data_IF_918842817731
#
_entry.id   IF_918842817731
#
_cell.length_a   1.000
_cell.length_b   1.000
_cell.length_c   1.000
_cell.angle_alpha   90.00
_cell.angle_beta   90.00
_cell.angle_gamma   90.00
#
_symmetry.space_group_name_H-M   'P 1'
#
loop_
_entity.id
_entity.type
_entity.pdbx_description
1 polymer ?
#
# COMPACT_ATOMS: atom_id res chain seq x y z
N UNK A 1 53.81 0.78 112.16
CA UNK A 1 52.69 0.49 111.83
C UNK A 1 53.03 -0.17 110.29
N UNK A 2 53.92 0.57 109.32
CA UNK A 2 54.01 0.30 108.66
C UNK A 2 55.42 -1.56 107.98
N UNK A 3 55.12 -2.04 108.75
CA UNK A 3 56.20 -3.06 108.88
C UNK A 3 55.43 -4.49 110.34
N UNK A 4 54.12 -4.55 109.53
CA UNK A 4 53.26 -6.31 110.04
C UNK A 4 53.18 -6.33 108.84
N UNK A 5 53.19 -8.09 108.88
CA UNK A 5 53.01 -8.81 107.82
C UNK A 5 51.56 -8.57 107.27
N UNK A 6 50.12 -8.11 107.64
CA UNK A 6 49.33 -7.63 107.27
C UNK A 6 49.34 -6.57 106.17
N UNK A 7 50.04 -5.38 106.42
CA UNK A 7 50.25 -4.31 105.92
C UNK A 7 51.06 -4.58 104.32
N UNK A 8 52.07 -5.08 104.69
CA UNK A 8 53.04 -6.06 102.99
C UNK A 8 51.65 -6.56 102.16
N UNK A 9 51.24 -7.52 102.71
CA UNK A 9 50.42 -8.47 102.49
C UNK A 9 49.25 -7.81 101.12
N UNK A 10 48.89 -6.49 102.04
CA UNK A 10 47.27 -5.68 101.42
C UNK A 10 47.68 -4.93 100.29
N UNK A 11 49.02 -4.25 100.19
CA UNK A 11 49.85 -3.50 99.65
C UNK A 11 50.60 -3.97 98.47
N UNK A 12 50.79 -4.86 98.50
CA UNK A 12 51.12 -6.48 97.12
C UNK A 12 49.77 -6.65 96.66
N UNK A 13 48.72 -6.80 97.64
CA UNK A 13 47.49 -6.92 97.02
C UNK A 13 47.09 -5.65 95.93
N UNK A 14 46.88 -4.79 96.48
CA UNK A 14 46.45 -3.42 95.64
C UNK A 14 47.31 -3.28 94.44
N UNK A 15 48.95 -3.43 94.68
CA UNK A 15 49.23 -3.33 93.70
C UNK A 15 49.45 -4.44 92.26
N UNK A 16 49.21 -5.95 93.01
CA UNK A 16 49.03 -6.70 91.87
C UNK A 16 47.39 -6.31 91.27
N UNK A 17 46.48 -5.79 92.17
CA UNK A 17 44.94 -5.59 91.51
C UNK A 17 45.07 -4.16 90.71
N UNK A 18 46.14 -3.14 90.92
CA UNK A 18 46.59 -2.02 90.02
C UNK A 18 46.90 -2.47 88.45
N UNK A 19 48.13 -3.44 88.34
CA UNK A 19 48.57 -4.45 87.39
C UNK A 19 47.77 -4.95 86.73
N UNK A 20 46.76 -5.41 87.33
CA UNK A 20 45.30 -6.75 86.76
C UNK A 20 44.47 -5.60 85.70
N UNK A 21 44.37 -4.71 86.52
CA UNK A 21 43.81 -3.18 85.81
C UNK A 21 43.96 -2.47 84.86
N UNK A 22 45.62 -1.95 84.76
CA UNK A 22 45.94 -1.40 84.08
C UNK A 22 46.33 -2.34 82.70
N UNK A 23 46.86 -3.88 82.75
CA UNK A 23 46.03 -5.10 82.03
C UNK A 23 45.12 -5.00 81.09
N UNK A 24 43.76 -5.27 82.10
CA UNK A 24 42.82 -5.04 81.55
C UNK A 24 42.39 -4.10 80.59
N UNK A 25 42.51 -2.78 81.02
CA UNK A 25 42.35 -1.35 79.96
C UNK A 25 43.27 -1.67 78.85
N UNK A 26 44.75 -2.15 79.09
CA UNK A 26 45.27 -2.07 77.94
C UNK A 26 44.82 -3.17 76.92
N UNK A 27 44.13 -3.98 77.20
CA UNK A 27 43.45 -5.29 76.15
C UNK A 27 42.66 -4.68 75.78
N UNK A 28 41.59 -3.67 76.64
CA UNK A 28 40.45 -3.37 75.95
C UNK A 28 40.65 -2.25 74.95
N UNK A 29 41.58 -1.49 75.36
CA UNK A 29 42.00 -0.63 74.29
C UNK A 29 42.96 -1.46 72.50
N UNK A 30 42.77 -2.66 73.14
CA UNK A 30 43.95 -2.89 71.41
C UNK A 30 42.53 -3.46 71.32
N UNK A 31 41.54 -4.30 72.22
CA UNK A 31 40.30 -4.53 71.08
C UNK A 31 39.48 -4.07 70.59
N UNK A 32 39.53 -2.25 71.53
CA UNK A 32 38.53 -1.35 70.57
C UNK A 32 38.89 -1.11 69.22
N UNK A 33 40.44 -1.33 69.20
CA UNK A 33 41.01 -0.60 68.23
C UNK A 33 41.17 -1.93 67.00
N UNK A 34 41.47 -3.15 67.39
CA UNK A 34 41.06 -4.40 66.67
C UNK A 34 39.87 -4.40 65.57
N UNK A 35 38.49 -3.93 66.55
CA UNK A 35 37.21 -4.24 65.81
C UNK A 35 37.32 -2.66 64.91
N UNK A 36 37.86 -1.92 65.71
CA UNK A 36 37.29 -0.49 64.39
C UNK A 36 38.00 -0.95 63.22
N UNK A 37 39.17 -1.49 63.20
CA UNK A 37 39.73 -1.39 61.99
C UNK A 37 38.92 -2.46 61.17
N UNK A 38 38.86 -3.95 61.63
CA UNK A 38 37.72 -4.69 60.80
C UNK A 38 36.60 -3.96 60.83
N UNK A 39 35.97 -3.16 61.36
CA UNK A 39 34.31 -2.68 60.74
C UNK A 39 35.22 -1.69 59.78
N UNK A 40 35.93 -0.77 59.46
CA UNK A 40 35.98 -0.10 58.19
C UNK A 40 36.59 -1.22 57.13
N UNK A 41 37.40 -2.17 57.31
CA UNK A 41 37.75 -3.42 56.68
C UNK A 41 36.65 -4.16 55.64
N UNK A 42 35.43 -4.21 56.66
CA UNK A 42 34.14 -4.49 56.24
C UNK A 42 33.34 -3.78 55.53
N UNK A 43 33.75 -2.46 55.75
CA UNK A 43 32.59 -1.54 55.17
C UNK A 43 33.32 -1.01 53.66
N UNK A 44 34.57 -1.14 53.72
CA UNK A 44 35.15 -1.06 52.38
C UNK A 44 35.03 -2.26 51.33
N UNK A 45 35.05 -3.51 52.22
CA UNK A 45 34.25 -4.96 51.03
C UNK A 45 32.83 -5.02 51.04
N UNK A 46 32.07 -4.19 51.67
CA UNK A 46 30.46 -3.96 51.39
C UNK A 46 30.27 -3.24 50.20
N UNK A 47 31.58 -1.83 50.54
CA UNK A 47 31.08 -1.09 49.18
C UNK A 47 31.96 -1.95 48.09
N UNK A 48 33.04 -2.58 47.46
CA UNK A 48 33.26 -3.09 46.46
C UNK A 48 32.22 -4.47 46.21
N UNK A 49 31.57 -4.92 46.97
CA UNK A 49 30.62 -5.93 46.32
C UNK A 49 29.24 -5.20 45.74
N UNK A 50 28.64 -4.17 46.47
CA UNK A 50 28.02 -3.21 45.94
C UNK A 50 28.15 -2.75 44.60
N UNK A 51 29.16 -1.93 44.18
CA UNK A 51 30.00 -1.61 43.17
C UNK A 51 30.07 -2.63 41.61
N UNK A 52 30.61 -4.11 42.31
CA UNK A 52 30.17 -5.09 41.89
C UNK A 52 28.97 -5.50 41.45
N UNK A 53 28.00 -5.30 42.52
CA UNK A 53 26.71 -5.77 41.80
C UNK A 53 25.74 -4.56 40.86
N UNK A 54 26.52 -3.18 40.86
CA UNK A 54 25.95 -2.02 39.82
C UNK A 54 26.31 -2.53 38.44
N UNK A 55 27.54 -3.02 38.47
CA UNK A 55 28.56 -3.19 37.32
C UNK A 55 27.45 -4.79 36.49
N UNK A 56 27.32 -5.53 37.25
CA UNK A 56 26.62 -6.71 36.93
C UNK A 56 25.25 -6.38 36.59
N UNK A 57 24.43 -5.38 37.53
CA UNK A 57 22.96 -5.02 36.93
C UNK A 57 23.01 -4.43 35.78
N UNK A 58 23.96 -3.60 35.37
CA UNK A 58 24.10 -2.69 34.40
C UNK A 58 24.52 -3.56 32.74
N UNK A 59 25.08 -4.59 32.70
CA UNK A 59 25.72 -5.40 32.13
C UNK A 59 24.27 -6.75 31.91
N UNK A 60 23.15 -6.91 33.15
CA UNK A 60 22.13 -7.89 32.52
C UNK A 60 21.19 -6.37 32.26
N UNK A 61 21.13 -5.44 32.33
CA UNK A 61 20.32 -4.52 31.40
C UNK A 61 20.94 -4.40 29.67
N UNK A 62 21.83 -4.56 29.55
CA UNK A 62 22.24 -4.72 28.28
C UNK A 62 22.30 -5.60 27.68
N UNK A 63 22.23 -6.91 28.38
CA UNK A 63 21.98 -8.28 27.69
C UNK A 63 20.62 -8.09 27.42
N UNK A 64 20.02 -7.57 28.06
CA UNK A 64 18.08 -7.70 27.95
C UNK A 64 17.46 -6.66 26.57
N UNK A 65 18.57 -5.73 26.58
CA UNK A 65 18.18 -5.18 25.14
C UNK A 65 18.93 -5.79 24.06
N UNK A 66 19.92 -6.90 24.11
CA UNK A 66 20.08 -7.55 22.82
C UNK A 66 19.07 -8.79 22.68
N UNK A 67 18.73 -9.18 23.98
CA UNK A 67 17.83 -10.58 23.57
C UNK A 67 16.14 -9.87 23.08
N UNK A 68 16.02 -8.33 23.47
CA UNK A 68 14.97 -8.15 22.95
C UNK A 68 14.95 -7.54 21.50
N UNK A 69 16.37 -7.46 20.92
CA UNK A 69 16.69 -7.15 19.12
C UNK A 69 16.39 -8.49 18.84
N UNK A 70 17.11 -9.55 19.42
CA UNK A 70 16.95 -10.83 18.61
C UNK A 70 15.46 -10.91 18.71
N UNK A 71 14.62 -11.32 19.73
CA UNK A 71 13.71 -11.86 19.68
C UNK A 71 12.83 -10.79 18.08
N UNK A 72 12.70 -9.03 18.41
CA UNK A 72 12.24 -9.10 17.19
C UNK A 72 12.77 -8.87 15.81
N UNK A 73 14.17 -9.03 15.60
CA UNK A 73 15.24 -10.21 14.32
C UNK A 73 14.60 -11.42 14.12
N UNK A 74 13.96 -12.21 15.02
CA UNK A 74 13.67 -13.35 14.87
C UNK A 74 12.06 -13.17 14.38
N UNK A 75 11.40 -12.45 14.71
CA UNK A 75 10.22 -12.05 14.27
C UNK A 75 10.38 -11.44 12.98
N UNK A 76 10.85 -10.28 12.77
CA UNK A 76 10.92 -10.37 11.23
C UNK A 76 11.39 -11.39 10.03
N UNK A 77 12.92 -12.25 10.66
CA UNK A 77 12.72 -13.17 9.64
C UNK A 77 11.49 -14.37 9.26
N UNK A 78 11.25 -14.89 10.75
CA UNK A 78 9.91 -15.72 10.55
C UNK A 78 8.91 -14.64 9.32
N UNK A 79 8.29 -13.84 9.42
CA UNK A 79 7.62 -12.59 8.73
C UNK A 79 8.50 -13.03 7.50
N UNK A 80 9.50 -12.50 7.03
CA UNK A 80 9.93 -12.60 5.62
C UNK A 80 10.07 -14.09 5.35
N UNK A 81 10.33 -14.77 5.53
CA UNK A 81 10.41 -16.72 5.08
C UNK A 81 9.32 -16.94 4.70
N UNK A 82 7.67 -16.20 5.26
CA UNK A 82 6.50 -16.59 4.88
C UNK A 82 6.23 -15.95 3.70
N UNK A 83 6.57 -14.59 3.75
CA UNK A 83 6.64 -13.76 2.63
C UNK A 83 7.04 -14.39 0.92
N UNK A 84 8.37 -15.05 1.39
CA UNK A 84 8.98 -15.89 0.27
C UNK A 84 8.45 -16.88 -0.28
N UNK A 85 7.97 -17.63 0.78
CA UNK A 85 7.53 -19.20 0.49
C UNK A 85 6.03 -18.93 -0.23
N UNK A 86 5.16 -17.48 0.13
CA UNK A 86 4.00 -17.21 -0.73
C UNK A 86 4.17 -17.03 -2.65
N UNK A 87 5.71 -16.40 -2.33
CA UNK A 87 6.16 -16.00 -3.63
C UNK A 87 6.61 -17.37 -4.55
N UNK A 88 6.98 -18.19 -4.10
CA UNK A 88 7.16 -19.33 -4.71
C UNK A 88 6.12 -19.81 -5.20
N UNK A 89 4.92 -20.46 -4.21
CA UNK A 89 3.54 -20.66 -4.34
C UNK A 89 3.00 -19.87 -5.96
N UNK A 90 3.04 -18.65 -5.71
CA UNK A 90 2.71 -17.67 -6.72
C UNK A 90 2.93 -17.87 -7.62
N UNK A 91 4.66 -18.47 -7.91
CA UNK A 91 5.04 -18.24 -9.12
C UNK A 91 5.32 -19.85 -10.03
N UNK A 92 4.90 -20.85 -9.38
CA UNK A 92 4.34 -21.95 -9.67
C UNK A 92 2.70 -21.65 -9.70
N UNK A 93 1.57 -21.25 -9.81
CA UNK A 93 0.87 -21.22 -9.84
C UNK A 93 0.52 -19.87 -11.29
N UNK A 94 1.58 -19.24 -11.28
CA UNK A 94 1.77 -18.33 -12.40
C UNK A 94 2.24 -19.31 -13.74
N UNK A 95 3.25 -19.62 -13.56
CA UNK A 95 4.52 -20.98 -14.41
C UNK A 95 3.67 -22.07 -14.93
N UNK A 96 2.34 -22.44 -13.76
CA UNK A 96 1.29 -23.55 -14.76
C UNK A 96 0.04 -22.86 -15.15
N UNK A 97 -0.22 -21.56 -15.62
CA UNK A 97 -1.63 -21.40 -16.27
C UNK A 97 -0.99 -20.79 -17.44
N UNK A 98 0.51 -20.10 -17.91
CA UNK A 98 1.13 -19.35 -18.62
C UNK A 98 2.01 -20.78 -19.58
N UNK A 99 1.57 -22.12 -19.29
CA UNK A 99 2.12 -23.08 -19.80
C UNK A 99 0.92 -23.85 -21.06
N UNK A 100 -0.13 -22.99 -21.15
CA UNK A 100 -1.06 -23.45 -22.18
C UNK A 100 -0.53 -23.13 -23.68
N UNK A 101 -1.59 -23.86 -24.00
CA UNK A 101 -1.60 -23.13 -25.84
C UNK A 101 -1.96 -21.38 -25.89
N UNK A 102 -1.71 -20.54 -26.42
CA UNK A 102 -1.85 -18.73 -26.52
C UNK A 102 -3.05 -19.19 -26.40
N UNK A 103 -4.45 -19.76 -27.00
CA UNK A 103 -5.58 -19.76 -27.35
C UNK A 103 -6.19 -19.90 -25.78
N UNK A 104 -5.49 -20.99 -25.17
CA UNK A 104 -6.39 -21.39 -23.61
C UNK A 104 -5.63 -20.73 -22.85
N UNK A 105 -4.85 -19.75 -22.79
CA UNK A 105 -3.90 -19.35 -21.87
C UNK A 105 -5.07 -17.67 -22.29
N UNK A 106 -5.24 -17.28 -23.23
CA UNK A 106 -6.25 -15.84 -23.82
C UNK A 106 -7.23 -16.15 -22.85
N UNK A 107 -7.85 -17.22 -23.42
CA UNK A 107 -9.11 -17.43 -22.49
C UNK A 107 -9.36 -17.66 -21.02
N UNK A 108 -7.95 -18.12 -20.59
CA UNK A 108 -8.16 -18.50 -18.98
C UNK A 108 -8.37 -17.03 -18.08
N UNK A 109 -8.75 -17.23 -17.07
CA UNK A 109 -8.71 -15.73 -16.49
C UNK A 109 -7.87 -16.62 -15.12
N UNK A 110 -6.74 -16.32 -15.08
CA UNK A 110 -5.91 -17.30 -13.75
C UNK A 110 -5.98 -16.02 -12.75
N UNK A 111 -6.27 -14.66 -12.71
CA UNK A 111 -6.44 -14.50 -11.14
C UNK A 111 -7.65 -13.87 -10.84
N UNK A 112 -8.99 -14.55 -11.24
CA UNK A 112 -10.09 -14.80 -11.08
C UNK A 112 -10.67 -15.93 -11.54
N UNK A 113 -10.39 -17.38 -12.21
CA UNK A 113 -11.13 -18.12 -12.14
C UNK A 113 -10.11 -19.27 -12.31
N UNK A 114 -10.51 -21.19 -11.80
CA UNK A 114 -9.20 -21.59 -12.49
C UNK A 114 -10.65 -22.84 -12.69
N UNK A 115 -9.94 -24.01 -13.82
CA UNK A 115 -10.64 -25.03 -14.21
C UNK A 115 -10.23 -26.61 -13.29
N UNK A 116 -11.85 -26.51 -12.57
CA UNK A 116 -11.89 -27.81 -11.87
C UNK A 116 -11.68 -29.07 -12.88
N UNK A 117 -11.38 -30.40 -11.39
CA UNK A 117 -11.04 -31.25 -12.41
C UNK A 117 -12.38 -32.20 -13.22
N UNK A 118 -13.30 -31.25 -12.79
CA UNK A 118 -14.87 -31.76 -14.33
C UNK A 118 -14.35 -30.45 -14.99
N UNK A 119 -13.55 -30.24 -15.10
CA UNK A 119 -13.71 -28.87 -16.42
C UNK A 119 -14.59 -27.48 -16.72
N UNK A 120 -15.24 -27.32 -15.23
CA UNK A 120 -15.46 -26.52 -14.70
C UNK A 120 -15.19 -25.05 -14.19
N UNK A 121 -15.16 -23.88 -14.61
CA UNK A 121 -15.41 -23.18 -14.07
C UNK A 121 -15.13 -22.36 -12.33
N UNK A 122 -14.20 -22.03 -11.52
CA UNK A 122 -14.95 -22.12 -10.43
C UNK A 122 -13.56 -20.94 -10.01
N UNK A 123 -14.33 -20.09 -8.92
CA UNK A 123 -13.76 -18.60 -8.26
C UNK A 123 -11.87 -18.91 -7.74
N UNK A 124 -11.35 -18.38 -7.78
CA UNK A 124 -9.93 -18.98 -7.48
C UNK A 124 -9.75 -18.70 -6.46
N UNK A 125 -8.61 -19.67 -5.22
CA UNK A 125 -8.39 -18.65 -4.15
C UNK A 125 -7.92 -17.41 -3.75
N UNK A 126 -7.19 -16.77 -4.78
CA UNK A 126 -7.10 -15.80 -4.78
C UNK A 126 -8.21 -14.60 -4.91
N UNK A 127 -8.96 -15.08 -6.13
CA UNK A 127 -10.11 -13.93 -6.05
C UNK A 127 -11.08 -14.03 -4.98
N UNK A 128 -11.22 -15.29 -4.25
CA UNK A 128 -12.38 -14.85 -2.79
C UNK A 128 -11.62 -14.29 -2.10
N UNK A 129 -9.90 -14.75 -1.82
CA UNK A 129 -9.25 -13.77 -0.64
C UNK A 129 -9.26 -12.29 -1.43
N UNK A 130 -9.21 -11.76 -2.59
CA UNK A 130 -9.70 -9.86 -3.02
C UNK A 130 -10.97 -9.79 -2.60
N UNK A 131 -11.71 -10.63 -2.79
CA UNK A 131 -13.42 -10.17 -2.32
C UNK A 131 -13.42 -9.94 -0.73
N UNK A 132 -12.88 -10.59 -0.05
CA UNK A 132 -12.64 -10.94 1.36
C UNK A 132 -12.17 -9.60 2.08
N UNK A 133 -11.11 -9.10 1.82
CA UNK A 133 -10.01 -8.15 1.97
C UNK A 133 -10.91 -6.87 1.51
N UNK A 134 -11.74 -6.87 0.18
CA UNK A 134 -12.40 -5.90 0.20
C UNK A 134 -13.83 -5.20 0.84
N UNK A 135 -14.46 -6.91 1.54
CA UNK A 135 -15.04 -6.52 2.59
C UNK A 135 -15.06 -6.20 3.59
N UNK A 136 -13.34 -6.58 4.30
CA UNK A 136 -13.24 -6.24 5.31
C UNK A 136 -12.67 -4.59 5.33
N UNK A 137 -12.30 -4.34 4.41
CA UNK A 137 -12.19 -3.10 4.08
C UNK A 137 -12.98 -1.74 4.25
N UNK A 138 -14.15 -2.28 3.71
CA UNK A 138 -15.48 -1.43 3.72
C UNK A 138 -16.21 -1.44 5.36
N UNK A 139 -15.72 -2.60 5.93
CA UNK A 139 -16.15 -2.85 7.54
C UNK A 139 -15.13 -2.02 8.10
N UNK A 140 -14.29 -1.76 7.71
CA UNK A 140 -13.24 -1.05 8.24
C UNK A 140 -13.74 1.10 7.89
N UNK A 141 -13.54 1.13 7.19
CA UNK A 141 -14.42 2.32 6.46
C UNK A 141 -15.85 2.99 7.36
N UNK A 142 -16.52 1.63 7.29
CA UNK A 142 -17.70 2.03 7.78
C UNK A 142 -17.56 2.33 9.76
N UNK A 143 -16.39 1.26 10.00
CA UNK A 143 -16.25 1.46 11.59
C UNK A 143 -15.58 3.23 11.93
N UNK A 144 -14.63 3.57 10.57
CA UNK A 144 -14.56 4.89 11.23
C UNK A 144 -15.46 6.16 10.74
N UNK A 145 -16.03 5.89 10.04
CA UNK A 145 -17.47 6.82 9.62
C UNK A 145 -18.07 6.90 11.25
N UNK A 146 -18.87 5.72 11.15
CA UNK A 146 -19.07 5.66 12.74
C UNK A 146 -18.75 6.10 13.97
N UNK A 147 -17.47 6.10 14.16
CA UNK A 147 -16.51 6.61 15.13
C UNK A 147 -16.43 8.69 14.83
N UNK A 148 -16.67 9.00 13.44
CA UNK A 148 -16.62 10.59 13.57
C UNK A 148 -17.70 10.90 12.53
N UNK A 149 -18.81 10.36 13.11
CA UNK A 149 -20.21 10.47 12.92
C UNK A 149 -20.71 12.05 12.44
N UNK A 150 -19.69 12.89 13.19
CA UNK A 150 -20.97 14.51 13.50
C UNK A 150 -19.99 14.90 12.47
N UNK A 151 -18.78 14.69 12.29
CA UNK A 151 -17.45 15.26 11.39
C UNK A 151 -18.18 14.97 9.96
N UNK A 152 -18.20 13.99 9.57
CA UNK A 152 -18.92 12.85 8.07
C UNK A 152 -19.88 13.64 8.24
N UNK A 153 -21.21 13.81 8.84
CA UNK A 153 -22.41 14.58 8.43
C UNK A 153 -22.26 16.12 8.25
N UNK A 154 -21.09 16.66 8.73
CA UNK A 154 -20.86 18.41 8.49
C UNK A 154 -20.40 18.35 7.23
N UNK A 155 -19.07 17.60 7.07
CA UNK A 155 -18.63 17.51 5.42
C UNK A 155 -19.69 16.91 4.65
N UNK A 156 -20.65 15.76 4.74
CA UNK A 156 -21.67 15.67 3.60
C UNK A 156 -22.35 16.87 3.22
N UNK A 157 -22.91 17.69 4.25
CA UNK A 157 -23.61 18.82 4.12
C UNK A 157 -22.96 20.15 3.61
N UNK A 158 -21.73 19.85 3.47
CA UNK A 158 -20.47 20.77 3.32
C UNK A 158 -20.56 20.68 1.44
N UNK A 159 -20.47 18.93 1.09
CA UNK A 159 -20.60 18.43 -0.18
C UNK A 159 -21.64 18.76 -1.09
N UNK A 160 -23.25 18.85 -0.26
CA UNK A 160 -24.39 19.28 -0.76
C UNK A 160 -24.31 20.56 -1.31
N UNK A 161 -23.29 21.31 -0.45
CA UNK A 161 -23.49 23.24 -0.83
C UNK A 161 -22.16 23.23 -1.95
N UNK A 162 -21.48 22.57 -2.35
CA UNK A 162 -20.19 22.55 -3.21
C UNK A 162 -20.66 21.99 -4.30
N UNK A 163 -21.92 21.31 -4.33
CA UNK A 163 -22.18 20.83 -5.50
C UNK A 163 -24.02 21.85 -6.32
N UNK A 164 -24.51 22.19 -5.10
CA UNK A 164 -25.51 22.61 -5.76
C UNK A 164 -25.57 24.01 -5.65
N UNK A 165 -24.15 25.07 -5.11
CA UNK A 165 -24.44 26.60 -4.78
C UNK A 165 -23.07 26.65 -4.51
N UNK A 166 -22.15 27.01 -5.46
CA UNK A 166 -21.06 27.62 -5.45
C UNK A 166 -20.47 29.00 -4.57
N UNK A 167 -21.35 29.88 -5.02
CA UNK A 167 -21.58 30.89 -4.49
C UNK A 167 -21.69 30.68 -3.02
N UNK A 168 -23.21 30.31 -2.36
CA UNK A 168 -23.50 29.60 -1.10
C UNK A 168 -21.91 28.92 0.10
N UNK A 169 -21.28 28.25 -1.07
CA UNK A 169 -20.01 27.35 -0.52
C UNK A 169 -19.06 28.77 -0.27
N UNK A 170 -18.69 29.81 -0.98
CA UNK A 170 -17.90 30.30 -1.22
C UNK A 170 -18.40 31.53 0.38
N UNK A 171 -19.30 32.07 0.16
CA UNK A 171 -19.98 32.72 1.52
C UNK A 171 -19.80 32.35 3.20
N UNK A 172 -19.80 30.49 2.56
CA UNK A 172 -19.22 29.96 4.14
C UNK A 172 -18.38 30.06 4.41
N UNK A 173 -17.00 30.66 3.73
CA UNK A 173 -15.97 30.56 3.84
C UNK A 173 -14.84 29.46 3.47
N UNK A 174 -15.82 28.85 2.59
CA UNK A 174 -14.83 27.21 1.89
C UNK A 174 -14.22 27.95 1.40
N UNK A 175 -12.77 27.88 1.68
CA UNK A 175 -11.89 28.05 0.30
C UNK A 175 -11.76 26.95 -0.64
N UNK A 176 -10.96 26.96 -1.33
CA UNK A 176 -10.81 26.14 -2.64
C UNK A 176 -10.06 24.95 -1.85
N UNK A 177 -9.07 25.04 -0.95
CA UNK A 177 -8.39 24.18 -0.18
C UNK A 177 -9.07 23.06 0.89
N UNK A 178 -10.55 23.67 1.47
CA UNK A 178 -11.53 23.40 2.06
C UNK A 178 -12.10 22.41 1.23
N UNK A 179 -12.62 23.00 0.26
CA UNK A 179 -13.52 22.58 -0.71
C UNK A 179 -13.14 21.06 -1.25
N UNK A 180 -11.55 20.88 -1.46
CA UNK A 180 -10.71 19.97 -2.07
C UNK A 180 -10.47 19.12 -1.00
N UNK A 181 -10.95 18.91 0.50
CA UNK A 181 -10.67 17.98 1.40
C UNK A 181 -11.64 17.15 1.40
N UNK A 182 -12.81 18.17 1.74
CA UNK A 182 -14.27 17.56 1.45
C UNK A 182 -14.83 16.74 0.58
N UNK A 183 -14.13 17.32 -0.30
CA UNK A 183 -14.42 16.32 -1.90
C UNK A 183 -13.43 14.97 -1.60
N UNK A 184 -12.47 15.20 -0.99
CA UNK A 184 -11.50 13.80 -0.81
C UNK A 184 -11.86 12.92 -0.14
N UNK A 185 -12.89 13.84 1.12
CA UNK A 185 -13.98 12.84 2.14
C UNK A 185 -14.70 11.50 1.95
N UNK A 186 -15.39 12.30 0.72
CA UNK A 186 -16.38 11.47 -0.58
C UNK A 186 -15.48 10.49 -0.47
N UNK A 187 -14.78 10.02 -0.88
CA UNK A 187 -13.74 8.93 -1.50
C UNK A 187 -14.03 7.57 -0.35
N UNK A 188 -14.38 7.77 1.00
CA UNK A 188 -14.10 7.23 2.50
C UNK A 188 -15.83 6.32 1.98
N UNK A 189 -16.74 7.23 1.52
CA UNK A 189 -18.01 6.75 1.24
C UNK A 189 -18.63 5.70 0.35
N UNK A 190 -17.94 6.25 -0.96
CA UNK A 190 -18.27 6.11 -2.24
C UNK A 190 -16.87 5.65 -3.18
N UNK A 191 -15.92 4.66 -3.15
CA UNK A 191 -14.60 4.37 -3.75
C UNK A 191 -14.34 4.09 -5.01
N UNK A 192 -15.28 4.40 -5.65
CA UNK A 192 -15.70 4.79 -7.11
C UNK A 192 -16.48 5.57 -7.23
N UNK A 193 -15.88 6.91 -8.10
CA UNK A 193 -16.75 8.04 -8.85
C UNK A 193 -16.80 8.43 -9.96
N UNK A 194 -18.26 8.41 -11.08
CA UNK A 194 -18.00 8.01 -12.18
C UNK A 194 -18.32 9.52 -12.88
N UNK A 195 -17.47 10.11 -13.62
CA UNK A 195 -18.29 11.61 -14.38
C UNK A 195 -17.53 11.07 -16.05
N UNK A 196 -18.31 11.91 -16.64
CA UNK A 196 -17.53 12.84 -17.83
C UNK A 196 -16.33 13.54 -18.03
N UNK A 197 -15.65 13.78 -19.09
CA UNK A 197 -14.33 14.79 -19.01
C UNK A 197 -15.21 16.26 -18.80
N UNK A 198 -16.34 16.35 -19.49
CA UNK A 198 -16.86 17.86 -19.06
C UNK A 198 -17.57 18.40 -17.92
N UNK A 199 -17.69 17.60 -17.02
CA UNK A 199 -18.34 17.60 -15.69
C UNK A 199 -16.88 17.34 -14.80
N UNK A 200 -15.73 16.75 -15.30
CA UNK A 200 -15.20 16.58 -14.36
C UNK A 200 -14.25 17.58 -14.08
N UNK A 201 -13.97 18.67 -14.98
CA UNK A 201 -13.12 19.55 -15.13
C UNK A 201 -13.41 20.87 -13.97
N UNK A 202 -14.58 20.80 -14.02
CA UNK A 202 -15.75 21.89 -12.64
C UNK A 202 -15.57 21.50 -11.59
N UNK A 203 -16.44 19.91 -11.51
CA UNK A 203 -16.55 18.99 -10.15
C UNK A 203 -14.55 19.00 -9.66
N UNK A 204 -14.08 18.99 -10.20
CA UNK A 204 -12.81 18.68 -9.41
C UNK A 204 -11.72 19.84 -9.22
N UNK A 205 -12.08 20.93 -10.02
CA UNK A 205 -11.22 22.15 -10.42
C UNK A 205 -10.42 22.73 -9.27
N UNK A 206 -10.75 22.13 -7.83
CA UNK A 206 -9.65 22.83 -7.06
C UNK A 206 -8.89 21.35 -6.15
N UNK A 207 -8.94 20.50 -7.18
CA UNK A 207 -7.96 19.18 -6.94
C UNK A 207 -6.25 19.75 -7.20
N UNK A 208 -5.48 19.53 -6.88
CA UNK A 208 -4.26 19.37 -7.36
C UNK A 208 -3.83 18.31 -8.02
N UNK A 209 -2.50 18.19 -8.44
CA UNK A 209 -1.65 16.90 -9.11
C UNK A 209 -1.54 16.07 -8.16
N UNK A 210 -2.22 14.60 -8.53
CA UNK A 210 -1.84 13.49 -7.53
C UNK A 210 -2.97 13.65 -6.58
N UNK A 211 -3.73 14.09 -6.34
CA UNK A 211 -4.66 14.09 -5.47
C UNK A 211 -6.20 12.42 -5.68
N UNK A 212 -5.90 12.44 -6.86
CA UNK A 212 -6.85 11.56 -7.48
C UNK A 212 -6.10 9.82 -7.48
N UNK A 213 -6.03 9.01 -6.75
CA UNK A 213 -4.96 7.97 -6.74
C UNK A 213 -5.07 7.01 -7.80
N UNK A 214 -5.92 7.07 -8.45
CA UNK A 214 -6.20 6.02 -9.60
C UNK A 214 -7.32 6.64 -10.89
N UNK A 215 -7.24 7.04 -12.00
CA UNK A 215 -8.07 7.60 -12.79
C UNK A 215 -8.34 6.17 -14.08
N UNK A 216 -9.81 5.74 -14.26
CA UNK A 216 -10.01 4.95 -15.38
C UNK A 216 -10.83 5.64 -16.29
N UNK A 217 -10.26 5.54 -17.28
CA UNK A 217 -10.74 6.01 -18.80
C UNK A 217 -10.98 4.91 -19.81
N UNK A 218 -12.67 5.19 -19.75
CA UNK A 218 -13.40 4.26 -21.35
C UNK A 218 -13.20 4.92 -21.70
N UNK A 219 -13.62 3.93 -23.13
CA UNK A 219 -13.78 4.29 -24.97
C UNK A 219 -13.06 5.89 -25.24
N UNK A 220 -11.30 5.16 -24.80
CA UNK A 220 -10.69 6.29 -24.42
C UNK A 220 -10.12 6.58 -26.16
N UNK A 221 -10.17 5.77 -26.89
CA UNK A 221 -10.43 6.14 -28.59
C UNK A 221 -11.02 7.17 -29.51
N UNK A 222 -12.14 7.43 -28.28
CA UNK A 222 -12.95 8.35 -28.87
C UNK A 222 -13.13 9.69 -27.81
N UNK A 223 -11.82 9.19 -27.34
CA UNK A 223 -11.58 11.03 -26.23
C UNK A 223 -10.60 11.57 -26.99
N UNK A 224 -10.50 12.97 -26.63
CA UNK A 224 -9.66 14.01 -27.16
C UNK A 224 -8.53 14.03 -26.22
N UNK A 225 -7.21 14.72 -26.38
CA UNK A 225 -6.44 14.44 -25.45
C UNK A 225 -6.73 15.90 -24.43
N UNK A 226 -7.14 17.05 -24.97
CA UNK A 226 -7.69 18.32 -24.57
C UNK A 226 -7.94 18.07 -23.24
N UNK A 227 -9.83 17.24 -23.10
CA UNK A 227 -10.40 16.53 -22.46
C UNK A 227 -9.42 16.12 -21.18
N UNK A 228 -9.11 14.61 -21.49
CA UNK A 228 -8.14 13.97 -20.46
C UNK A 228 -7.05 15.36 -19.63
N UNK A 229 -6.39 16.06 -20.22
CA UNK A 229 -5.59 16.19 -19.71
C UNK A 229 -5.48 16.73 -18.02
N UNK A 230 -6.38 17.46 -17.64
CA UNK A 230 -7.03 18.15 -16.41
C UNK A 230 -7.02 16.67 -15.32
N UNK A 231 -7.85 15.13 -15.49
CA UNK A 231 -8.03 14.62 -15.23
C UNK A 231 -6.87 13.68 -14.68
N UNK A 232 -5.78 13.56 -16.24
CA UNK A 232 -4.72 13.06 -16.09
C UNK A 232 -3.64 13.44 -14.86
N UNK A 233 -3.26 15.01 -14.98
CA UNK A 233 -2.58 15.67 -13.91
C UNK A 233 -3.10 15.84 -12.72
N UNK A 234 -4.61 15.65 -12.39
CA UNK A 234 -4.66 15.30 -10.87
C UNK A 234 -4.91 13.68 -10.54
N UNK A 235 -4.45 12.83 -11.26
CA UNK A 235 -4.17 11.43 -10.90
C UNK A 235 -2.65 11.00 -10.86
N UNK A 236 -2.87 10.21 -9.95
CA UNK A 236 -0.93 9.60 -9.46
C UNK A 236 -0.77 8.57 -10.89
N UNK A 237 -2.36 7.65 -11.08
CA UNK A 237 -1.90 6.76 -12.07
C UNK A 237 -3.35 6.72 -12.83
N UNK A 238 -3.36 6.31 -14.00
CA UNK A 238 -4.26 5.80 -15.34
C UNK A 238 -4.41 4.77 -15.42
N UNK A 239 -5.36 3.98 -15.87
CA UNK A 239 -5.68 2.77 -17.07
C UNK A 239 -6.70 3.24 -17.86
N UNK A 240 -6.09 3.19 -18.86
CA UNK A 240 -6.81 4.04 -20.20
C UNK A 240 -7.69 2.91 -21.12
N UNK A 241 -8.89 2.47 -21.27
CA UNK A 241 -9.49 1.18 -21.90
C UNK A 241 -10.00 2.41 -23.13
N UNK A 242 -9.92 1.65 -24.54
CA UNK A 242 -10.23 2.13 -25.47
C UNK A 242 -9.85 1.05 -26.78
N UNK A 243 -10.19 1.34 -28.02
CA UNK A 243 -10.35 0.67 -29.18
C UNK A 243 -9.56 1.32 -30.39
N UNK A 244 -8.64 1.29 -30.88
CA UNK A 244 -7.72 2.01 -31.46
C UNK A 244 -8.61 2.08 -33.31
N UNK A 245 -9.28 1.01 -33.74
CA UNK A 245 -9.55 0.41 -34.74
C UNK A 245 -11.22 1.68 -34.98
N UNK A 246 -11.94 1.49 -33.48
CA UNK A 246 -13.11 2.20 -33.41
C UNK A 246 -12.99 3.47 -34.03
N UNK A 247 -14.23 4.39 -33.73
CA UNK A 247 -14.28 5.90 -33.95
C UNK A 247 -13.39 6.17 -33.33
N UNK A 248 -12.14 7.33 -34.41
CA UNK A 248 -11.68 8.62 -33.77
C UNK A 248 -12.77 9.43 -32.95
N UNK A 249 -11.75 10.33 -32.12
CA UNK A 249 -12.15 11.77 -31.13
C UNK A 249 -12.62 12.54 -31.93
N UNK A 250 -14.12 12.88 -32.12
CA UNK A 250 -14.70 14.22 -33.28
C UNK A 250 -14.06 15.45 -32.74
N UNK A 251 -13.30 16.02 -33.43
CA UNK A 251 -12.82 17.17 -33.09
C UNK A 251 -13.11 18.58 -34.22
N UNK A 252 -14.00 19.65 -33.96
CA UNK A 252 -14.54 20.77 -34.49
C UNK A 252 -13.52 21.57 -35.25
N UNK A 253 -12.37 21.29 -34.77
CA UNK A 253 -11.59 22.55 -34.72
C UNK A 253 -10.66 22.31 -36.15
N UNK A 254 -11.18 23.45 -36.92
CA UNK A 254 -10.48 23.82 -38.26
C UNK A 254 -9.10 23.24 -38.56
N UNK A 255 -8.53 22.56 -39.24
CA UNK A 255 -7.52 22.13 -39.42
C UNK A 255 -6.08 22.96 -39.77
N UNK A 256 -6.43 24.21 -40.61
CA UNK A 256 -5.57 25.68 -40.08
C UNK A 256 -5.11 25.66 -39.00
N UNK A 257 -6.24 25.77 -37.85
CA UNK A 257 -6.07 26.47 -36.46
C UNK A 257 -5.14 25.56 -36.23
N UNK A 258 -5.55 24.03 -36.22
CA UNK A 258 -5.12 22.80 -35.06
C UNK A 258 -3.25 23.34 -35.61
N UNK A 259 -2.62 22.92 -37.15
CA UNK A 259 -1.59 23.22 -37.45
C UNK A 259 -1.19 24.38 -37.15
N UNK A 260 -1.47 25.12 -37.36
CA UNK A 260 -0.74 26.54 -36.24
C UNK A 260 -0.84 26.35 -35.13
N UNK A 261 -1.55 25.92 -34.06
CA UNK A 261 -1.45 25.89 -32.74
C UNK A 261 -0.19 25.41 -32.11
N UNK A 262 -0.17 23.29 -33.08
CA UNK A 262 0.81 22.91 -33.02
C UNK A 262 2.06 23.50 -33.74
N UNK A 263 2.38 24.30 -35.02
CA UNK A 263 3.45 24.96 -34.85
C UNK A 263 3.89 25.89 -33.92
N UNK A 264 2.58 26.79 -33.33
CA UNK A 264 3.37 27.72 -32.30
C UNK A 264 3.71 27.38 -31.34
N UNK A 265 3.26 26.07 -30.59
CA UNK A 265 3.67 25.27 -29.36
C UNK A 265 4.67 24.66 -29.39
N UNK A 266 5.59 24.81 -30.54
CA UNK A 266 6.39 23.37 -31.02
C UNK A 266 5.80 22.05 -30.62
N UNK A 267 4.63 22.04 -30.72
CA UNK A 267 4.46 20.29 -30.12
C UNK A 267 4.69 19.20 -31.09
N UNK A 268 5.24 18.26 -30.69
CA UNK A 268 5.50 17.17 -31.97
C UNK A 268 3.94 16.55 -32.55
N UNK A 269 3.54 16.08 -33.80
CA UNK A 269 2.77 15.40 -34.60
C UNK A 269 1.97 14.38 -33.82
N UNK A 270 2.97 13.85 -32.93
CA UNK A 270 1.90 13.22 -32.01
C UNK A 270 0.94 13.49 -31.40
N UNK A 271 1.33 14.87 -30.83
CA UNK A 271 -0.12 15.86 -30.14
C UNK A 271 -1.02 16.72 -31.11
N UNK A 272 -1.01 16.18 -32.45
CA UNK A 272 -1.54 16.14 -33.32
C UNK A 272 -3.40 16.05 -32.81
N UNK A 273 -4.47 17.22 -32.70
CA UNK A 273 -5.54 16.88 -31.93
C UNK A 273 -6.65 15.77 -32.74
N UNK A 274 -6.05 16.27 -34.30
CA UNK A 274 -7.22 15.97 -35.48
C UNK A 274 -6.61 14.25 -35.64
N UNK A 275 -5.46 13.78 -35.13
CA UNK A 275 -4.67 12.39 -35.38
C UNK A 275 -4.72 11.50 -33.73
N UNK A 276 -4.51 12.12 -33.32
CA UNK A 276 -4.69 11.49 -31.79
C UNK A 276 -5.65 11.57 -30.63
N UNK A 277 -5.58 10.37 -30.28
CA UNK A 277 -6.43 10.04 -28.94
C UNK A 277 -5.87 9.55 -27.66
N UNK A 278 -6.70 9.88 -26.61
CA UNK A 278 -5.95 9.37 -24.96
C UNK A 278 -5.15 8.06 -25.44
N UNK A 279 -6.34 6.72 -26.14
CA UNK A 279 -5.56 5.55 -25.87
C UNK A 279 -4.82 5.51 -27.19
N UNK A 280 -4.28 6.46 -28.43
CA UNK A 280 -3.48 6.45 -28.83
C UNK A 280 -2.00 6.92 -28.59
N UNK A 281 -2.17 7.56 -27.59
CA UNK A 281 -1.01 8.50 -26.69
C UNK A 281 -0.61 7.38 -25.69
N UNK A 282 -1.70 6.62 -24.78
CA UNK A 282 -1.69 5.89 -23.63
C UNK A 282 -0.63 4.50 -24.32
N UNK A 283 -1.27 3.85 -25.50
CA UNK A 283 -0.55 2.86 -26.07
C UNK A 283 0.95 2.91 -26.53
N UNK A 284 0.71 4.19 -26.59
CA UNK A 284 2.61 4.52 -27.26
C UNK A 284 3.31 4.76 -26.25
N UNK A 285 3.04 5.13 -24.82
CA UNK A 285 3.57 4.88 -23.71
C UNK A 285 3.78 3.60 -23.07
N UNK A 286 3.09 3.05 -23.14
CA UNK A 286 3.16 1.30 -22.66
C UNK A 286 4.69 0.39 -23.59
N UNK A 287 5.18 0.18 -22.71
CA UNK A 287 6.43 -0.78 -23.26
C UNK A 287 5.78 -2.31 -23.81
N UNK A 288 5.42 -2.74 -23.43
CA UNK A 288 4.27 -4.38 -23.07
C UNK A 288 2.84 -4.30 -23.93
N UNK A 289 3.24 -4.54 -25.30
CA UNK A 289 2.09 -4.28 -26.42
C UNK A 289 2.40 -5.39 -27.81
N UNK A 290 1.79 -5.15 -28.35
CA UNK A 290 1.85 -5.59 -30.12
C UNK A 290 1.61 -4.69 -31.26
N UNK A 291 1.84 -4.59 -32.44
CA UNK A 291 1.24 -3.81 -33.64
C UNK A 291 -0.01 -5.05 -34.21
N UNK A 292 -1.33 -4.18 -34.24
CA UNK A 292 -2.06 -4.61 -35.38
C UNK A 292 -2.02 -3.74 -36.29
N UNK A 293 -2.72 -4.47 -37.49
CA UNK A 293 -2.61 -3.80 -38.73
C UNK A 293 -4.41 -3.17 -38.68
N UNK A 294 -4.37 -1.71 -38.69
CA UNK A 294 -5.31 -0.88 -38.91
C UNK A 294 -5.24 -0.02 -40.27
N UNK A 295 -6.18 0.18 -41.39
CA UNK A 295 -6.67 0.72 -42.34
C UNK A 295 -5.34 1.31 -43.47
N UNK A 296 -4.29 -0.10 -43.41
CA UNK A 296 -3.15 -0.39 -44.31
C UNK A 296 -2.07 0.42 -43.36
N UNK A 297 -1.95 0.32 -42.31
CA UNK A 297 -0.70 0.89 -41.14
C UNK A 297 -0.79 0.19 -40.12
N UNK A 298 0.36 -0.09 -39.72
CA UNK A 298 0.79 -0.90 -38.27
C UNK A 298 0.61 -0.12 -37.29
N UNK A 299 -0.39 -0.17 -36.52
CA UNK A 299 -0.68 0.72 -35.09
C UNK A 299 -0.46 -0.44 -33.66
N UNK A 300 0.54 0.62 -33.01
CA UNK A 300 1.21 -0.12 -31.34
C UNK A 300 -0.17 -0.01 -30.20
N UNK A 301 -0.19 -1.08 -30.29
CA UNK A 301 -1.28 -1.32 -28.61
C UNK A 301 -0.77 -1.81 -27.65
N UNK A 302 -1.26 -1.15 -26.86
CA UNK A 302 -0.66 -1.74 -25.20
C UNK A 302 -1.52 -2.91 -24.89
N UNK A 303 -1.02 -3.68 -24.11
CA UNK A 303 -1.74 -4.93 -23.77
C UNK A 303 -2.85 -5.31 -24.42
N UNK A 304 -2.91 -5.56 -25.10
CA UNK A 304 -4.90 -5.67 -26.38
C UNK A 304 -5.26 -6.82 -25.57
N UNK A 305 -6.53 -6.43 -25.31
CA UNK A 305 -7.57 -7.85 -24.97
C UNK A 305 -8.22 -8.98 -26.23
N UNK A 306 -7.87 -9.80 -26.73
CA UNK A 306 -8.52 -10.24 -28.12
C UNK A 306 -9.53 -11.40 -27.95
N UNK A 307 -9.55 -11.91 -26.72
CA UNK A 307 -10.92 -12.60 -25.96
C UNK A 307 -11.91 -11.83 -26.31
N UNK A 308 -13.23 -12.30 -27.30
CA UNK A 308 -14.04 -11.83 -28.21
C UNK A 308 -15.42 -12.47 -27.34
N UNK A 309 -16.45 -12.20 -26.29
CA UNK A 309 -17.05 -12.95 -26.27
C UNK A 309 -18.50 -12.06 -26.65
N UNK A 310 -18.47 -11.48 -26.77
CA UNK A 310 -20.32 -10.85 -26.98
C UNK A 310 -21.24 -11.32 -28.04
N UNK A 311 -20.28 -11.18 -29.35
CA UNK A 311 -20.95 -11.84 -30.29
C UNK A 311 -20.46 -13.36 -30.84
N UNK A 312 -21.66 -14.56 -31.76
CA UNK A 312 -21.31 -15.54 -32.32
C UNK A 312 -20.75 -15.37 -33.71
N UNK A 313 -20.35 -16.44 -34.18
CA UNK A 313 -20.57 -16.52 -36.06
C UNK A 313 -21.72 -16.25 -36.52
N UNK A 314 -22.31 -16.15 -37.98
CA UNK A 314 -21.05 -15.44 -38.21
C UNK A 314 -20.16 -13.78 -37.77
N UNK A 315 -21.05 -12.98 -37.07
CA UNK A 315 -20.79 -12.14 -36.90
C UNK A 315 -19.40 -11.64 -36.28
N UNK A 316 -19.05 -12.30 -35.39
CA UNK A 316 -17.32 -12.25 -34.94
C UNK A 316 -16.61 -12.63 -36.00
N UNK A 317 -16.96 -14.04 -36.97
CA UNK A 317 -15.76 -13.87 -38.09
C UNK A 317 -15.52 -13.00 -38.82
N UNK A 318 -16.70 -12.42 -39.70
CA UNK A 318 -16.74 -11.09 -40.32
C UNK A 318 -15.86 -9.86 -39.88
N UNK A 319 -16.18 -9.63 -38.27
CA UNK A 319 -15.24 -8.63 -37.86
C UNK A 319 -13.88 -9.24 -37.44
N UNK A 320 -14.10 -10.26 -37.44
CA UNK A 320 -12.26 -10.60 -37.00
C UNK A 320 -11.58 -9.99 -38.62
N UNK A 321 -12.49 -11.00 -39.27
CA UNK A 321 -11.41 -10.72 -40.76
C UNK A 321 -11.16 -9.32 -41.11
N UNK A 322 -12.65 -8.71 -41.50
CA UNK A 322 -12.35 -7.87 -41.86
C UNK A 322 -11.28 -6.42 -40.99
N UNK A 323 -11.48 -6.09 -39.99
CA UNK A 323 -10.90 -5.37 -39.11
C UNK A 323 -10.11 -5.48 -38.28
N UNK A 324 -9.62 -6.92 -37.97
CA UNK A 324 -8.65 -7.13 -36.73
C UNK A 324 -7.91 -8.39 -37.19
N UNK A 325 -7.91 -8.66 -38.75
CA UNK A 325 -6.74 -9.50 -39.46
C UNK A 325 -6.28 -11.13 -38.71
N UNK A 326 -7.77 -11.27 -38.22
CA UNK A 326 -7.86 -12.80 -37.56
C UNK A 326 -7.14 -12.66 -35.93
N UNK A 327 -6.71 -11.58 -35.31
CA UNK A 327 -6.16 -11.68 -33.86
C UNK A 327 -6.86 -11.76 -33.28
N UNK A 328 -8.05 -11.62 -33.19
CA UNK A 328 -9.28 -12.14 -31.84
C UNK A 328 -9.49 -13.24 -31.84
N UNK A 329 -9.46 -14.12 -30.96
CA UNK A 329 -10.01 -15.43 -30.65
C UNK A 329 -11.54 -15.49 -29.95
N UNK A 330 -12.54 -16.16 -30.17
CA UNK A 330 -13.62 -16.56 -30.12
C UNK A 330 -13.99 -17.25 -28.47
N UNK A 331 -14.28 -16.72 -27.41
CA UNK A 331 -14.36 -17.01 -26.16
C UNK A 331 -15.78 -17.63 -25.99
N UNK A 332 -16.42 -17.46 -26.82
CA UNK A 332 -17.77 -18.35 -26.44
C UNK A 332 -17.65 -19.85 -27.25
N UNK A 333 -18.51 -21.03 -26.74
CA UNK A 333 -18.57 -22.38 -26.35
C UNK A 333 -19.25 -22.24 -27.93
N UNK A 334 -18.51 -22.64 -28.79
CA UNK A 334 -19.06 -23.22 -30.10
C UNK A 334 -20.54 -23.60 -29.93
N UNK A 335 -21.20 -24.00 -29.33
CA UNK A 335 -22.66 -24.51 -29.47
C UNK A 335 -23.17 -22.74 -29.34
N UNK A 336 -23.37 -22.06 -30.47
CA UNK A 336 -24.20 -21.11 -31.06
C UNK A 336 -25.66 -21.80 -30.94
N UNK A 337 -26.93 -21.31 -29.85
CA UNK A 337 -27.91 -21.68 -30.24
C UNK A 337 -29.27 -21.28 -31.23
N UNK A 338 -27.82 -20.77 -32.51
CA UNK A 338 -28.41 -20.76 -33.74
C UNK A 338 -28.26 -21.34 -35.38
N UNK A 339 -27.69 -22.69 -34.72
CA UNK A 339 -27.59 -23.59 -35.94
C UNK A 339 -29.13 -23.82 -36.37
N UNK A 340 -29.99 -22.84 -36.71
CA UNK A 340 -30.65 -22.80 -37.35
C UNK A 340 -30.96 -22.66 -38.74
N UNK A 341 -30.32 -23.97 -39.63
CA UNK A 341 -30.07 -24.21 -40.75
C UNK A 341 -31.01 -23.83 -41.77
N UNK A 342 -32.12 -22.86 -41.79
CA UNK A 342 -33.15 -22.53 -42.32
C UNK A 342 -33.02 -20.91 -42.66
N UNK A 343 -32.10 -20.45 -42.03
CA UNK A 343 -32.22 -18.64 -42.41
C UNK A 343 -31.27 -18.64 -43.47
N UNK A 344 -31.34 -18.79 -45.12
CA UNK A 344 -30.59 -18.64 -45.93
C UNK A 344 -30.98 -17.10 -46.04
N UNK A 345 -30.05 -15.85 -45.55
CA UNK A 345 -29.72 -14.74 -45.97
C UNK A 345 -28.94 -14.80 -47.24
N UNK A 346 -30.22 -13.95 -48.18
CA UNK A 346 -29.50 -13.40 -49.21
C UNK A 346 -28.67 -11.94 -49.22
N UNK A 347 -27.84 -11.75 -49.29
CA UNK A 347 -27.56 -10.75 -49.47
C UNK A 347 -27.32 -10.26 -51.30
#
# INVERSE_FOLDING_TARGET
IFKTEAFEKYNDEALKVGEINRQIAEQNLKASKQNGESKEKNEARLNELKDGIAGLESRAAELGTKINLYKRLQGDFARRQKILGRSEELDSYLNGSFSESNEEMQKSMPFMMERGIDEKFRKTKLFKARIELFKEALNLHKAAIFACKEAVRTNLRALSVIFNDEKMAEKNGLEAKHRREVIKGLFLLTPVVSSTFASFNNTFKDFLNGDIGMLLIDEAGQANLTNALGALLRSKMAVVVGDPLQLEPVVTLPVSLNNAILSYCEAKEEFNLLKSSVQLRADKAQNIGTYIKGSGESIWVGSPLIVHRRCANPMFEISNETTYDDMMILGRSAASKFANTNVQTKW
#
